data_IF_284381604826
#
_entry.id   IF_284381604826
#
_cell.length_a   1.000
_cell.length_b   1.000
_cell.length_c   1.000
_cell.angle_alpha   90.00
_cell.angle_beta   90.00
_cell.angle_gamma   90.00
#
_symmetry.space_group_name_H-M   'P 1'
#
loop_
_entity.id
_entity.type
_entity.pdbx_description
1 polymer ?
#
# COMPACT_ATOMS: atom_id res chain seq x y z
N UNK A 1 49.42 -15.85 17.64
CA UNK A 1 48.98 -15.02 18.33
C UNK A 1 47.25 -14.89 17.94
N UNK A 2 46.82 -15.66 17.98
CA UNK A 2 45.15 -16.14 18.11
C UNK A 2 44.37 -15.33 18.80
N UNK A 3 43.42 -14.77 18.41
CA UNK A 3 41.72 -14.66 19.24
C UNK A 3 41.03 -14.49 17.91
N UNK A 4 40.23 -15.87 17.50
CA UNK A 4 38.69 -15.77 16.90
C UNK A 4 38.24 -16.15 17.62
N UNK A 5 37.45 -14.89 18.09
CA UNK A 5 36.35 -14.78 18.99
C UNK A 5 34.86 -15.37 19.06
N UNK A 6 34.72 -17.03 18.66
CA UNK A 6 33.48 -17.78 18.43
C UNK A 6 32.30 -16.94 18.85
N UNK A 7 31.84 -16.10 17.99
CA UNK A 7 29.68 -15.94 18.62
C UNK A 7 29.40 -17.06 18.34
N UNK A 8 28.70 -17.60 19.21
CA UNK A 8 27.75 -18.60 19.04
C UNK A 8 26.54 -17.58 19.53
N UNK A 9 25.39 -17.27 18.70
CA UNK A 9 24.08 -16.54 19.79
C UNK A 9 23.15 -17.46 19.42
N UNK A 10 22.83 -17.89 20.87
CA UNK A 10 21.74 -18.40 21.19
C UNK A 10 20.34 -17.78 20.16
N UNK A 11 19.35 -18.13 19.78
CA UNK A 11 18.13 -16.91 18.95
C UNK A 11 17.38 -17.47 20.52
N UNK A 12 16.91 -16.36 20.88
CA UNK A 12 15.97 -16.02 21.79
C UNK A 12 14.90 -16.09 21.09
N UNK A 13 13.91 -17.42 21.32
CA UNK A 13 12.72 -17.57 20.69
C UNK A 13 11.93 -16.88 22.43
N UNK A 14 11.25 -15.76 22.25
CA UNK A 14 9.76 -15.80 23.27
C UNK A 14 8.53 -16.47 22.75
N UNK A 15 8.45 -17.50 23.56
CA UNK A 15 7.12 -18.13 22.66
C UNK A 15 5.79 -17.32 23.75
N UNK A 16 4.41 -17.08 22.89
CA UNK A 16 3.16 -16.51 23.76
C UNK A 16 2.61 -17.01 23.65
N UNK A 17 2.69 -18.38 23.29
CA UNK A 17 1.58 -19.08 23.11
C UNK A 17 1.82 -20.25 24.27
N UNK A 18 1.20 -19.98 25.28
CA UNK A 18 0.60 -21.24 26.37
C UNK A 18 0.04 -20.53 27.58
N UNK A 19 -1.35 -20.21 27.44
CA UNK A 19 -2.42 -21.09 28.63
C UNK A 19 -3.33 -20.16 27.50
N UNK A 20 -3.98 -21.05 26.83
CA UNK A 20 -5.41 -20.96 26.41
C UNK A 20 -6.22 -22.64 26.03
N UNK A 21 -6.49 -23.12 27.56
CA UNK A 21 -7.00 -24.41 27.31
C UNK A 21 -8.63 -24.76 26.90
N UNK A 22 -8.48 -24.44 25.38
CA UNK A 22 -9.90 -24.58 25.21
C UNK A 22 -10.61 -26.05 25.94
N UNK A 23 -11.87 -26.05 26.84
CA UNK A 23 -12.01 -27.04 27.33
C UNK A 23 -13.20 -26.81 26.96
N UNK A 24 -13.93 -28.10 26.10
CA UNK A 24 -15.00 -28.15 25.56
C UNK A 24 -16.03 -28.33 26.73
N UNK A 25 -17.42 -27.53 26.82
CA UNK A 25 -17.99 -28.15 27.69
C UNK A 25 -19.73 -27.92 26.47
N UNK A 26 -20.74 -28.59 26.68
CA UNK A 26 -21.54 -28.83 26.03
C UNK A 26 -22.63 -27.85 26.02
N UNK A 27 -24.12 -28.17 25.20
CA UNK A 27 -24.98 -26.71 25.47
C UNK A 27 -26.12 -27.20 26.25
N UNK A 28 -26.44 -25.74 26.86
CA UNK A 28 -27.96 -25.99 27.06
C UNK A 28 -28.12 -24.61 27.13
N UNK A 29 -29.39 -24.32 26.88
CA UNK A 29 -30.01 -22.79 26.78
C UNK A 29 -30.46 -21.64 27.94
N UNK A 30 -31.01 -21.17 27.29
CA UNK A 30 -31.54 -19.95 28.29
C UNK A 30 -31.33 -18.36 28.90
N UNK A 31 -31.34 -17.40 28.66
CA UNK A 31 -31.61 -15.97 29.20
C UNK A 31 -30.90 -15.67 30.55
N UNK A 32 -30.69 -13.63 30.17
CA UNK A 32 -30.63 -12.90 31.06
C UNK A 32 -29.64 -12.27 32.02
N UNK A 33 -29.28 -11.08 31.62
CA UNK A 33 -28.80 -10.07 32.56
C UNK A 33 -27.86 -9.85 33.61
N UNK A 34 -26.58 -8.88 33.52
CA UNK A 34 -25.97 -8.01 34.17
C UNK A 34 -25.30 -8.43 35.05
N UNK A 35 -24.10 -8.67 35.82
CA UNK A 35 -23.06 -7.63 36.09
C UNK A 35 -21.55 -7.42 36.26
N UNK A 36 -20.90 -6.29 36.27
CA UNK A 36 -19.54 -6.37 36.57
C UNK A 36 -19.11 -7.01 37.87
N UNK A 37 -17.84 -7.99 37.46
CA UNK A 37 -16.95 -7.79 38.68
C UNK A 37 -15.57 -8.11 38.62
N UNK A 38 -14.50 -7.16 39.29
CA UNK A 38 -13.35 -7.32 39.56
C UNK A 38 -12.89 -8.06 40.35
N UNK A 39 -11.70 -9.16 39.65
CA UNK A 39 -10.65 -10.10 40.33
C UNK A 39 -9.05 -10.00 40.35
N UNK A 40 -8.75 -9.30 41.56
CA UNK A 40 -7.54 -9.44 42.37
C UNK A 40 -7.23 -10.82 42.08
N UNK A 41 -6.11 -11.34 41.24
CA UNK A 41 -4.91 -12.44 42.13
C UNK A 41 -3.66 -12.30 42.48
N UNK A 42 -3.55 -13.21 43.46
CA UNK A 42 -2.20 -13.02 44.43
C UNK A 42 -1.65 -13.92 43.78
N UNK A 43 -0.28 -13.79 43.54
CA UNK A 43 0.41 -15.04 42.98
C UNK A 43 0.99 -15.73 44.32
N UNK A 44 1.72 -16.84 44.70
CA UNK A 44 2.42 -17.78 45.41
C UNK A 44 3.30 -18.46 44.06
N UNK A 45 4.12 -18.59 44.45
CA UNK A 45 5.76 -19.13 44.04
C UNK A 45 6.44 -20.08 45.29
N UNK A 46 6.19 -21.18 44.60
CA UNK A 46 7.15 -22.48 45.12
C UNK A 46 7.53 -23.21 44.61
N UNK A 47 9.22 -22.90 44.28
CA UNK A 47 10.11 -23.66 43.83
C UNK A 47 10.87 -25.11 44.55
N UNK A 48 10.90 -25.82 43.78
CA UNK A 48 11.56 -27.49 44.48
C UNK A 48 12.59 -27.68 42.81
N UNK A 49 14.10 -27.27 43.24
CA UNK A 49 15.03 -28.48 42.62
C UNK A 49 15.06 -29.57 43.21
N UNK A 50 15.48 -30.24 42.05
CA UNK A 50 15.60 -32.13 42.41
C UNK A 50 16.98 -31.95 41.20
N UNK A 51 18.02 -31.81 41.89
CA UNK A 51 19.34 -32.73 41.22
C UNK A 51 19.95 -33.95 40.72
N UNK A 52 20.29 -34.49 39.48
CA UNK A 52 21.07 -36.02 39.31
C UNK A 52 21.86 -36.20 38.71
N UNK A 53 23.37 -35.99 38.69
CA UNK A 53 24.18 -36.89 38.33
C UNK A 53 24.76 -36.82 36.78
N UNK A 54 25.86 -36.53 36.40
CA UNK A 54 26.80 -36.82 35.54
C UNK A 54 27.53 -37.92 35.78
N UNK A 55 27.71 -38.16 33.90
CA UNK A 55 28.93 -39.44 34.00
C UNK A 55 30.14 -38.52 33.09
N UNK A 56 31.00 -39.38 33.38
CA UNK A 56 32.54 -38.86 32.90
C UNK A 56 33.20 -39.45 31.44
N UNK A 57 33.81 -38.76 31.01
CA UNK A 57 34.30 -39.06 29.56
C UNK A 57 35.32 -39.93 29.19
N UNK A 58 34.93 -40.70 28.12
CA UNK A 58 36.34 -41.84 27.55
C UNK A 58 37.50 -41.30 27.34
N UNK A 59 38.52 -41.74 26.99
CA UNK A 59 39.89 -41.43 26.81
C UNK A 59 40.33 -41.62 25.04
N UNK A 60 41.10 -40.70 24.73
CA UNK A 60 41.48 -40.29 23.39
C UNK A 60 42.34 -41.79 22.96
N UNK A 61 42.10 -42.05 21.61
CA UNK A 61 43.28 -42.96 20.66
C UNK A 61 43.03 -41.96 19.21
N UNK A 62 44.70 -41.67 18.93
CA UNK A 62 45.13 -41.26 17.77
C UNK A 62 45.65 -41.96 17.19
N UNK A 63 44.73 -42.12 15.71
CA UNK A 63 45.24 -42.38 14.35
C UNK A 63 45.36 -41.32 13.21
N UNK A 64 46.12 -41.30 12.84
CA UNK A 64 46.58 -39.79 12.03
C UNK A 64 46.68 -40.71 10.40
N UNK A 65 45.70 -40.87 10.04
CA UNK A 65 45.04 -40.86 7.88
C UNK A 65 45.44 -39.56 7.01
N UNK A 66 46.02 -39.36 6.86
CA UNK A 66 45.78 -38.63 5.22
C UNK A 66 44.87 -39.00 4.73
N UNK A 67 43.56 -38.59 4.30
CA UNK A 67 43.10 -38.63 2.89
C UNK A 67 42.62 -37.15 2.78
N UNK A 68 43.11 -36.57 1.35
CA UNK A 68 42.90 -35.17 0.97
C UNK A 68 41.35 -35.58 0.38
N UNK A 69 40.12 -34.31 1.05
CA UNK A 69 38.69 -34.50 0.57
C UNK A 69 38.74 -33.16 0.74
N UNK A 70 38.26 -32.94 -0.40
CA UNK A 70 37.84 -31.02 -1.03
C UNK A 70 36.66 -31.25 0.09
N UNK A 71 36.55 -29.93 0.91
CA UNK A 71 35.64 -29.10 1.49
C UNK A 71 34.83 -28.28 0.81
N UNK A 72 33.70 -28.77 0.29
CA UNK A 72 32.89 -27.74 0.14
C UNK A 72 31.70 -27.61 1.12
N UNK A 73 31.92 -26.90 1.82
CA UNK A 73 30.86 -25.92 3.02
C UNK A 73 29.45 -25.63 2.19
N UNK A 74 28.87 -26.84 2.12
CA UNK A 74 27.15 -26.66 2.13
C UNK A 74 26.38 -26.53 3.68
N UNK A 75 26.40 -25.51 4.18
CA UNK A 75 25.75 -25.67 5.30
C UNK A 75 24.38 -24.93 4.71
N UNK A 76 23.79 -25.79 4.60
CA UNK A 76 22.18 -25.16 3.78
C UNK A 76 21.24 -24.90 5.18
N UNK A 77 20.87 -23.95 5.14
CA UNK A 77 19.69 -23.11 6.06
C UNK A 77 18.50 -24.35 6.04
N UNK A 78 18.40 -25.02 7.37
CA UNK A 78 17.35 -26.03 7.29
C UNK A 78 16.28 -24.84 7.15
N UNK A 79 15.39 -24.94 6.74
CA UNK A 79 13.86 -24.38 6.15
C UNK A 79 12.93 -24.85 7.65
N UNK A 80 12.40 -24.40 8.35
CA UNK A 80 11.76 -24.59 9.43
C UNK A 80 10.41 -24.86 8.88
N UNK A 81 9.34 -25.25 9.87
CA UNK A 81 7.96 -25.81 9.77
C UNK A 81 7.19 -24.57 9.54
N UNK A 82 6.74 -23.78 8.72
CA UNK A 82 6.03 -22.36 8.60
C UNK A 82 5.02 -21.88 9.42
N UNK A 83 4.30 -22.94 10.17
CA UNK A 83 3.72 -22.89 11.72
C UNK A 83 4.25 -22.40 13.06
N UNK A 84 5.54 -22.82 12.77
CA UNK A 84 6.17 -22.18 14.27
C UNK A 84 7.07 -20.72 14.03
N UNK A 85 6.25 -20.17 12.61
CA UNK A 85 7.11 -19.09 12.48
C UNK A 85 5.95 -17.96 12.25
N UNK A 86 4.37 -18.69 12.27
CA UNK A 86 2.99 -17.65 12.91
C UNK A 86 3.14 -16.70 14.17
N UNK A 87 2.37 -15.67 13.33
CA UNK A 87 2.02 -14.37 14.26
C UNK A 87 3.72 -13.81 15.01
N UNK A 88 4.56 -14.29 14.60
CA UNK A 88 6.13 -14.12 15.33
C UNK A 88 6.95 -12.71 14.64
N UNK A 89 7.62 -11.65 15.08
CA UNK A 89 8.45 -11.23 14.53
C UNK A 89 10.01 -11.54 15.15
N UNK A 90 10.64 -11.50 13.95
CA UNK A 90 11.92 -12.58 14.23
C UNK A 90 13.03 -11.07 13.94
N UNK A 91 13.91 -11.26 14.70
CA UNK A 91 15.24 -10.34 14.42
C UNK A 91 16.22 -10.91 13.41
N UNK A 92 15.97 -10.68 12.17
CA UNK A 92 16.46 -11.45 11.04
C UNK A 92 16.78 -10.38 10.32
N UNK A 93 17.90 -10.70 9.22
CA UNK A 93 17.99 -10.38 7.82
C UNK A 93 17.23 -11.02 7.10
N UNK A 94 16.71 -9.95 6.18
CA UNK A 94 15.41 -10.06 5.34
C UNK A 94 15.98 -11.02 4.52
N UNK A 95 17.07 -11.44 3.84
CA UNK A 95 17.69 -12.40 2.64
C UNK A 95 17.40 -13.50 3.54
N UNK A 96 17.94 -13.59 4.77
CA UNK A 96 18.31 -15.02 5.69
C UNK A 96 16.49 -15.61 6.05
N UNK A 97 16.41 -14.06 6.54
CA UNK A 97 14.74 -14.64 6.86
C UNK A 97 14.30 -15.16 6.01
N UNK A 98 13.28 -15.40 4.77
CA UNK A 98 13.54 -14.90 3.49
C UNK A 98 13.50 -16.53 3.49
N UNK A 99 14.70 -16.86 3.37
CA UNK A 99 15.50 -18.22 3.16
C UNK A 99 14.92 -19.30 3.95
N UNK A 100 14.61 -19.17 5.30
CA UNK A 100 13.76 -19.81 6.43
C UNK A 100 12.66 -20.32 5.81
N UNK A 101 11.70 -19.51 5.18
CA UNK A 101 10.19 -19.79 4.48
C UNK A 101 10.12 -21.33 3.41
N UNK A 102 9.40 -21.64 3.30
CA UNK A 102 8.76 -22.51 2.78
C UNK A 102 8.17 -22.39 1.59
N UNK A 103 8.93 -22.22 0.14
CA UNK A 103 7.72 -22.18 -0.89
C UNK A 103 6.66 -21.62 -0.80
N UNK A 104 5.97 -21.65 -1.90
CA UNK A 104 4.43 -21.24 -2.30
C UNK A 104 3.80 -21.05 -0.35
N UNK A 105 3.97 -20.62 0.55
CA UNK A 105 3.88 -20.28 1.61
C UNK A 105 3.18 -19.44 2.16
N UNK A 106 3.32 -18.22 1.79
CA UNK A 106 3.21 -16.82 1.94
C UNK A 106 1.83 -16.19 0.79
N UNK A 107 0.59 -15.72 1.28
CA UNK A 107 -0.01 -15.44 0.82
C UNK A 107 0.19 -13.61 0.35
N UNK A 108 0.22 -13.07 0.90
CA UNK A 108 0.39 -11.69 0.82
C UNK A 108 1.44 -10.94 1.95
N UNK A 109 2.48 -9.95 0.77
CA UNK A 109 3.66 -9.35 1.45
C UNK A 109 3.28 -7.69 1.49
N UNK A 110 3.40 -7.21 2.27
CA UNK A 110 3.47 -5.08 2.25
C UNK A 110 4.25 -5.44 2.83
N UNK A 111 5.45 -4.42 2.04
CA UNK A 111 6.60 -4.03 2.78
C UNK A 111 7.45 -2.80 2.05
N UNK A 112 8.15 -2.10 2.94
CA UNK A 112 8.73 -1.20 2.28
C UNK A 112 10.75 -1.25 2.73
N UNK A 113 11.44 -1.54 1.52
CA UNK A 113 12.56 -1.36 1.95
C UNK A 113 13.55 0.02 2.04
N UNK A 114 14.77 0.06 3.03
CA UNK A 114 15.03 1.50 3.18
C UNK A 114 15.93 1.96 1.22
N UNK A 115 15.66 2.99 1.01
CA UNK A 115 15.42 3.34 -0.35
C UNK A 115 16.99 3.68 -0.78
N UNK A 116 17.59 3.72 0.05
CA UNK A 116 19.51 3.43 -0.43
C UNK A 116 19.47 5.13 -0.78
N UNK A 117 19.09 6.05 -0.17
CA UNK A 117 19.13 7.65 -0.66
C UNK A 117 20.33 8.04 -0.20
N UNK A 118 21.01 7.80 0.65
CA UNK A 118 22.65 7.90 1.11
C UNK A 118 23.56 7.66 0.24
N UNK A 119 22.96 5.94 -0.13
CA UNK A 119 23.87 5.51 -0.96
C UNK A 119 23.78 5.99 -2.78
N UNK A 120 23.08 6.27 -2.80
CA UNK A 120 22.37 6.76 -4.15
C UNK A 120 23.67 8.10 -4.41
N UNK A 121 23.75 8.74 -3.05
CA UNK A 121 25.10 10.09 -2.90
C UNK A 121 26.32 9.92 -2.74
N UNK A 122 26.97 8.70 -3.04
CA UNK A 122 28.38 7.99 -2.31
C UNK A 122 28.45 8.80 -1.08
N UNK A 123 27.52 8.50 0.03
CA UNK A 123 27.29 8.67 1.54
C UNK A 123 27.20 10.32 1.69
N UNK A 124 27.08 10.67 1.00
CA UNK A 124 27.48 12.54 0.96
C UNK A 124 25.40 12.57 1.90
N UNK A 125 25.71 13.01 3.12
CA UNK A 125 24.83 13.73 4.02
C UNK A 125 23.61 14.60 3.15
N UNK A 126 22.71 14.64 3.67
CA UNK A 126 21.73 16.29 3.44
C UNK A 126 20.94 15.63 4.67
N UNK A 127 20.18 17.25 4.20
CA UNK A 127 19.47 17.96 5.55
C UNK A 127 17.77 16.87 5.71
N UNK A 128 17.69 16.17 5.45
CA UNK A 128 16.18 15.49 5.26
C UNK A 128 16.38 13.98 5.65
N UNK A 129 18.20 13.24 6.12
CA UNK A 129 18.47 12.27 6.18
C UNK A 129 17.54 11.23 7.05
N UNK A 130 16.77 10.13 6.45
CA UNK A 130 16.37 9.37 7.33
C UNK A 130 17.36 8.54 7.79
N UNK A 131 17.70 8.17 8.90
CA UNK A 131 18.49 7.61 10.24
C UNK A 131 17.77 6.33 10.81
N UNK A 132 18.15 5.54 10.81
CA UNK A 132 17.34 3.81 10.94
C UNK A 132 18.32 3.76 12.36
N UNK A 133 18.00 2.48 12.86
CA UNK A 133 18.58 2.51 14.03
C UNK A 133 19.92 1.48 14.15
N UNK A 134 19.60 0.47 13.31
CA UNK A 134 20.87 -0.45 12.77
C UNK A 134 21.54 -0.74 11.33
N UNK A 135 20.85 0.35 10.51
CA UNK A 135 20.95 0.30 9.42
C UNK A 135 21.94 1.67 8.94
N UNK A 136 22.61 1.91 7.88
CA UNK A 136 23.27 3.01 7.49
C UNK A 136 22.56 3.61 5.89
N UNK A 137 21.94 2.48 5.27
CA UNK A 137 21.07 3.10 3.96
C UNK A 137 22.20 4.02 3.17
N UNK A 138 23.39 3.37 3.05
CA UNK A 138 24.86 3.73 2.24
C UNK A 138 25.09 2.75 1.53
N UNK A 139 24.42 1.60 0.72
CA UNK A 139 24.63 0.91 -0.35
C UNK A 139 25.43 1.54 -1.91
N UNK A 140 26.25 0.54 -2.48
CA UNK A 140 26.74 1.36 -3.45
C UNK A 140 25.53 1.21 -4.65
N UNK A 141 24.78 2.07 -5.12
CA UNK A 141 23.98 1.66 -6.10
C UNK A 141 23.51 0.58 -6.94
N UNK A 142 24.58 0.06 -8.03
CA UNK A 142 24.41 -1.20 -8.49
C UNK A 142 24.21 -2.31 -7.81
N UNK A 143 25.18 -2.50 -6.29
CA UNK A 143 24.78 -3.67 -5.62
C UNK A 143 23.74 -2.98 -5.11
N UNK A 144 22.95 -2.23 -4.46
CA UNK A 144 21.84 -2.23 -4.31
C UNK A 144 20.77 -2.57 -4.96
N UNK A 145 20.59 -2.14 -6.40
CA UNK A 145 19.87 -2.83 -7.55
C UNK A 145 19.98 -4.48 -7.39
N UNK A 146 21.16 -5.30 -6.99
CA UNK A 146 21.34 -6.43 -7.13
C UNK A 146 20.86 -6.98 -6.09
N UNK A 147 20.99 -6.47 -4.75
CA UNK A 147 20.39 -6.77 -3.83
C UNK A 147 18.46 -7.03 -3.54
N UNK A 148 18.27 -6.05 -4.11
CA UNK A 148 16.50 -5.93 -4.59
C UNK A 148 15.97 -7.09 -5.41
N UNK A 149 16.60 -6.80 -6.72
CA UNK A 149 16.53 -7.78 -7.65
C UNK A 149 16.89 -9.50 -6.82
N UNK A 150 17.52 -9.45 -5.82
CA UNK A 150 17.62 -10.80 -5.03
C UNK A 150 16.61 -11.05 -4.26
N UNK A 151 16.23 -10.52 -3.44
CA UNK A 151 14.94 -10.17 -3.03
C UNK A 151 13.54 -10.39 -3.42
N UNK A 152 13.48 -9.87 -4.22
CA UNK A 152 12.42 -10.14 -5.37
C UNK A 152 12.62 -11.09 -5.57
N UNK A 153 13.48 -11.94 -6.11
CA UNK A 153 13.52 -13.30 -6.42
C UNK A 153 13.21 -14.36 -5.42
N UNK A 154 14.04 -14.24 -4.53
CA UNK A 154 13.52 -14.98 -3.23
C UNK A 154 11.69 -14.62 -2.87
N UNK A 155 11.55 -13.34 -3.02
CA UNK A 155 9.74 -13.46 -2.38
C UNK A 155 9.62 -14.49 -3.50
N UNK A 156 9.45 -14.08 -5.12
CA UNK A 156 8.96 -14.95 -6.21
C UNK A 156 8.74 -16.23 -5.34
N UNK A 157 9.84 -16.93 -4.76
CA UNK A 157 9.85 -18.67 -4.38
C UNK A 157 8.68 -18.89 -3.37
N UNK A 158 8.78 -17.68 -2.36
CA UNK A 158 7.90 -17.58 -1.23
C UNK A 158 6.59 -18.08 -1.29
N UNK A 159 6.00 -16.58 -2.28
CA UNK A 159 4.88 -16.58 -2.33
C UNK A 159 3.95 -17.60 -3.02
N UNK A 160 2.56 -17.67 -2.60
CA UNK A 160 1.71 -18.69 -2.97
C UNK A 160 1.57 -18.48 -4.83
N UNK A 161 0.77 -19.56 -5.92
CA UNK A 161 0.49 -19.22 -6.69
C UNK A 161 -0.13 -17.89 -7.35
N UNK A 162 -1.34 -17.81 -6.40
CA UNK A 162 -2.37 -16.98 -6.27
C UNK A 162 -1.80 -15.30 -5.56
N UNK A 163 -0.79 -15.34 -5.37
CA UNK A 163 0.02 -14.60 -3.79
C UNK A 163 0.42 -13.21 -4.44
N UNK A 164 0.06 -12.66 -3.78
CA UNK A 164 0.25 -10.85 -4.18
C UNK A 164 1.59 -10.11 -3.22
N UNK A 165 2.27 -9.40 -3.75
CA UNK A 165 3.16 -8.43 -3.40
C UNK A 165 3.16 -7.24 -3.51
N UNK A 166 2.87 -6.37 -2.59
CA UNK A 166 2.82 -4.62 -2.60
C UNK A 166 4.24 -3.90 -2.04
N UNK A 167 4.57 -3.70 -2.71
CA UNK A 167 6.34 -3.40 -2.49
C UNK A 167 6.07 -1.88 -2.56
N UNK A 168 6.33 -1.10 -1.51
CA UNK A 168 6.08 0.54 -1.52
C UNK A 168 7.44 1.28 -1.80
N UNK A 169 8.24 1.75 -2.48
CA UNK A 169 9.13 2.66 -3.25
C UNK A 169 8.50 3.91 -4.01
N UNK A 170 9.63 4.85 -3.90
CA UNK A 170 9.74 5.80 -4.21
C UNK A 170 11.11 6.07 -6.01
N UNK A 171 10.74 7.18 -6.37
CA UNK A 171 11.80 7.44 -7.69
C UNK A 171 12.36 7.98 -6.58
N UNK A 172 14.18 8.07 -6.66
CA UNK A 172 15.19 8.85 -6.06
C UNK A 172 15.90 9.30 -6.78
N UNK A 173 15.99 10.93 -6.66
CA UNK A 173 16.59 11.96 -7.66
C UNK A 173 18.01 12.43 -7.03
N UNK A 174 18.90 12.43 -7.70
CA UNK A 174 20.50 12.55 -7.29
C UNK A 174 20.58 12.90 -9.01
N UNK A 175 21.57 13.79 -8.63
CA UNK A 175 22.55 14.69 -9.70
C UNK A 175 21.60 14.67 -11.13
N UNK A 176 20.70 15.64 -10.80
CA UNK A 176 19.70 15.82 -12.11
C UNK A 176 18.68 14.80 -12.97
N UNK A 177 19.01 13.61 -12.45
CA UNK A 177 18.57 11.98 -13.13
C UNK A 177 17.51 11.81 -11.65
N UNK A 178 16.45 10.77 -12.16
CA UNK A 178 15.84 9.95 -11.67
C UNK A 178 15.87 8.47 -11.53
N UNK A 179 16.04 7.90 -10.47
CA UNK A 179 16.44 6.41 -10.49
C UNK A 179 14.80 5.76 -10.08
N UNK A 180 14.04 5.08 -11.02
CA UNK A 180 13.07 4.72 -10.41
C UNK A 180 13.36 3.40 -10.49
N UNK A 181 12.71 2.70 -9.49
CA UNK A 181 12.32 1.23 -8.83
C UNK A 181 12.26 0.19 -9.83
N UNK A 182 11.43 0.51 -11.09
CA UNK A 182 11.11 -0.31 -12.18
C UNK A 182 12.24 -0.92 -12.66
N UNK A 183 13.68 -0.18 -12.52
CA UNK A 183 14.82 -0.58 -13.67
C UNK A 183 15.34 -1.79 -12.69
N UNK A 184 15.05 -2.30 -11.48
CA UNK A 184 15.26 -3.65 -11.28
C UNK A 184 14.30 -4.65 -10.45
N UNK A 185 13.00 -3.71 -10.30
CA UNK A 185 12.13 -4.84 -10.47
C UNK A 185 11.84 -5.73 -11.48
N UNK A 186 11.85 -5.01 -12.93
CA UNK A 186 11.81 -5.54 -14.04
C UNK A 186 12.38 -6.45 -14.50
N UNK A 187 13.89 -6.46 -13.45
CA UNK A 187 14.67 -7.57 -13.90
C UNK A 187 14.33 -8.90 -12.78
N UNK A 188 13.92 -8.58 -12.05
CA UNK A 188 13.28 -10.12 -11.18
C UNK A 188 12.34 -10.77 -11.34
N UNK A 189 12.43 -11.88 -11.18
CA UNK A 189 11.53 -12.86 -11.43
C UNK A 189 10.27 -12.69 -11.40
N UNK A 190 9.65 -11.32 -10.60
CA UNK A 190 8.20 -10.86 -10.19
C UNK A 190 7.51 -10.70 -11.75
N UNK A 191 6.13 -10.43 -11.94
CA UNK A 191 5.47 -9.98 -13.01
C UNK A 191 4.44 -8.61 -12.06
N UNK A 192 5.19 -7.56 -13.09
CA UNK A 192 4.50 -6.31 -12.46
C UNK A 192 2.58 -6.46 -12.80
N UNK A 193 1.82 -6.59 -12.15
CA UNK A 193 0.92 -7.03 -11.98
C UNK A 193 0.19 -4.97 -12.48
N UNK A 194 0.27 -4.50 -11.37
CA UNK A 194 -0.19 -2.83 -11.67
C UNK A 194 0.54 -2.23 -10.83
N UNK A 195 1.08 -0.80 -11.07
CA UNK A 195 1.40 0.38 -10.74
C UNK A 195 0.17 1.00 -9.75
N UNK A 196 -0.11 1.22 -8.30
CA UNK A 196 -0.71 2.10 -7.54
C UNK A 196 0.33 3.67 -6.84
N UNK A 197 -0.09 4.59 -7.45
CA UNK A 197 -0.30 6.15 -6.75
C UNK A 197 -0.51 5.90 -5.57
N UNK A 198 0.28 6.21 -4.76
CA UNK A 198 -0.21 6.73 -2.65
C UNK A 198 0.38 7.98 -3.27
N UNK A 199 -0.37 9.09 -3.29
CA UNK A 199 -0.62 10.32 -3.05
C UNK A 199 -0.85 10.63 -1.18
N UNK A 200 0.26 11.28 -0.65
CA UNK A 200 0.51 11.82 0.71
C UNK A 200 0.15 12.92 0.72
N UNK A 201 -0.40 13.68 -0.40
CA UNK A 201 -0.85 15.40 -0.31
C UNK A 201 0.41 16.09 0.00
N UNK A 202 1.27 16.00 0.16
CA UNK A 202 2.33 16.92 1.04
C UNK A 202 3.77 15.82 0.70
N UNK A 203 4.98 16.69 0.93
CA UNK A 203 5.89 16.03 0.97
C UNK A 203 7.22 17.54 1.87
N UNK A 204 8.10 17.22 2.45
CA UNK A 204 9.08 17.88 3.74
C UNK A 204 10.26 18.67 2.31
N UNK A 205 10.44 17.49 1.07
CA UNK A 205 11.45 18.25 0.52
C UNK A 205 10.74 19.44 -0.28
N UNK A 206 10.90 20.31 -0.12
CA UNK A 206 10.62 22.18 -0.38
C UNK A 206 12.39 22.18 -1.53
N UNK A 207 11.87 22.08 -2.88
CA UNK A 207 13.12 22.53 -3.80
C UNK A 207 12.63 22.87 -4.99
N UNK A 208 13.30 24.61 -5.43
CA UNK A 208 12.57 24.90 -6.82
C UNK A 208 12.99 24.21 -7.60
N UNK A 209 13.87 23.19 -8.13
CA UNK A 209 14.78 22.86 -9.28
C UNK A 209 14.07 21.62 -9.95
N UNK A 210 12.85 21.09 -9.21
CA UNK A 210 12.04 20.18 -9.67
C UNK A 210 10.39 19.97 -8.83
N UNK A 211 9.29 19.76 -9.95
CA UNK A 211 7.94 19.37 -8.91
C UNK A 211 8.51 18.66 -8.22
N UNK A 212 7.30 19.05 -7.29
CA UNK A 212 7.56 18.71 -5.58
C UNK A 212 7.04 16.77 -5.38
N UNK A 213 7.81 16.05 -4.96
CA UNK A 213 7.25 14.07 -4.73
C UNK A 213 6.48 14.23 -3.78
N UNK A 214 5.20 14.56 -4.08
CA UNK A 214 4.26 14.03 -3.30
C UNK A 214 3.65 12.93 -3.06
N UNK A 215 4.14 11.95 -3.96
CA UNK A 215 3.89 10.96 -4.17
C UNK A 215 4.97 9.70 -3.90
N UNK A 216 4.29 8.28 -3.82
CA UNK A 216 4.53 7.27 -3.82
C UNK A 216 4.23 6.67 -4.40
N UNK A 217 5.00 4.99 -5.36
CA UNK A 217 4.61 3.98 -5.70
C UNK A 217 4.37 2.92 -5.06
N UNK A 218 3.45 2.23 -4.73
CA UNK A 218 3.22 0.96 -4.21
C UNK A 218 2.73 -0.08 -5.88
N UNK A 219 3.98 -0.62 -5.69
CA UNK A 219 4.36 -1.67 -7.07
C UNK A 219 3.32 -3.34 -6.65
N UNK A 220 1.87 -3.58 -7.29
CA UNK A 220 1.59 -4.86 -7.30
C UNK A 220 2.25 -6.18 -8.01
N UNK A 221 2.64 -6.69 -7.68
CA UNK A 221 3.86 -7.55 -8.07
C UNK A 221 3.58 -8.85 -7.78
N UNK A 222 3.58 -10.15 -8.71
CA UNK A 222 2.73 -10.99 -8.38
C UNK A 222 3.54 -12.10 -8.95
N UNK A 223 3.29 -13.35 -8.50
CA UNK A 223 4.29 -14.81 -8.94
C UNK A 223 4.55 -14.88 -10.14
N UNK A 224 5.40 -14.82 -11.04
CA UNK A 224 5.77 -15.59 -12.32
C UNK A 224 5.12 -16.88 -12.41
N UNK A 225 4.05 -17.28 -13.29
CA UNK A 225 3.84 -18.47 -13.25
C UNK A 225 3.67 -19.12 -14.98
N UNK A 226 3.95 -19.88 -15.35
CA UNK A 226 4.24 -20.08 -17.01
C UNK A 226 2.26 -20.59 -17.26
N UNK A 227 1.83 -21.05 -15.99
CA UNK A 227 0.52 -21.60 -16.06
C UNK A 227 -0.02 -20.31 -16.28
N UNK A 228 -1.35 -19.89 -17.45
CA UNK A 228 -1.63 -19.14 -17.33
C UNK A 228 -3.39 -18.77 -16.77
N UNK A 229 -3.41 -19.70 -16.28
CA UNK A 229 -4.56 -19.44 -14.66
C UNK A 229 -4.47 -19.34 -13.43
N UNK A 230 -3.16 -19.06 -13.77
CA UNK A 230 -2.78 -18.67 -12.51
C UNK A 230 -3.07 -17.01 -12.36
N UNK A 231 -4.03 -16.82 -11.33
CA UNK A 231 -4.43 -15.53 -11.10
C UNK A 231 -4.60 -15.34 -10.04
N UNK A 232 -3.56 -13.22 -9.27
CA UNK A 232 -3.78 -13.53 -7.76
C UNK A 232 -5.34 -13.21 -7.09
N UNK A 233 -5.15 -13.82 -5.95
CA UNK A 233 -6.63 -13.28 -5.13
C UNK A 233 -6.93 -12.07 -5.33
N UNK A 234 -8.12 -11.47 -5.67
CA UNK A 234 -8.04 -10.17 -5.66
C UNK A 234 -9.57 -9.78 -5.21
N UNK A 235 -10.27 -9.01 -4.38
CA UNK A 235 -11.31 -8.82 -3.72
C UNK A 235 -11.98 -7.35 -3.77
N UNK A 236 -11.86 -6.61 -4.85
CA UNK A 236 -12.37 -5.41 -5.28
C UNK A 236 -13.61 -5.01 -4.47
N UNK A 237 -14.85 -5.72 -4.16
CA UNK A 237 -15.70 -5.81 -3.95
C UNK A 237 -15.64 -5.29 -1.92
N UNK A 238 -14.03 -5.92 -1.59
CA UNK A 238 -13.98 -6.03 0.36
C UNK A 238 -13.54 -4.21 0.20
N UNK A 239 -13.33 -3.27 -0.61
CA UNK A 239 -13.09 -1.78 -0.35
C UNK A 239 -13.80 -1.10 -0.41
N UNK A 240 -13.68 0.28 0.11
CA UNK A 240 -14.26 1.46 -0.11
C UNK A 240 -13.98 1.69 -1.18
N UNK A 241 -15.02 2.46 -2.18
CA UNK A 241 -15.06 3.31 -3.55
C UNK A 241 -13.71 3.94 -3.83
N UNK A 242 -13.04 4.88 -2.94
CA UNK A 242 -12.16 5.35 -3.24
C UNK A 242 -10.47 4.59 -3.37
N UNK A 243 -10.79 3.55 -2.86
CA UNK A 243 -9.26 2.79 -2.58
C UNK A 243 -9.58 1.38 -4.24
N UNK A 244 -11.13 1.68 -4.95
CA UNK A 244 -10.83 0.51 -5.98
C UNK A 244 -10.40 1.10 -7.28
N UNK A 245 -9.61 2.76 -7.51
CA UNK A 245 -9.20 3.30 -8.35
C UNK A 245 -7.58 2.95 -7.59
N UNK A 246 -6.58 2.89 -8.92
CA UNK A 246 -5.09 3.17 -9.04
C UNK A 246 -4.28 4.35 -8.06
N UNK A 247 -5.02 5.70 -7.73
CA UNK A 247 -4.66 6.75 -7.30
C UNK A 247 -5.12 7.02 -5.80
N UNK A 248 -4.50 6.46 -4.64
CA UNK A 248 -5.03 6.32 -3.41
C UNK A 248 -4.29 7.55 -2.67
N UNK A 249 -5.14 8.18 -1.93
CA UNK A 249 -5.08 9.49 -1.22
C UNK A 249 -4.99 9.07 0.40
N UNK A 250 -3.91 9.26 0.47
CA UNK A 250 -3.82 8.72 2.41
C UNK A 250 -2.43 9.58 2.84
N UNK A 251 -2.64 10.28 3.78
CA UNK A 251 -1.58 11.71 4.54
C UNK A 251 -0.82 10.60 5.03
N UNK A 252 0.70 11.48 5.44
CA UNK A 252 1.82 10.18 5.64
C UNK A 252 1.64 9.68 6.94
N UNK A 253 2.26 8.76 7.80
CA UNK A 253 2.09 8.70 9.11
C UNK A 253 2.98 9.51 10.29
N UNK A 254 2.14 9.55 11.22
CA UNK A 254 2.82 10.88 12.28
C UNK A 254 2.81 10.58 13.33
N UNK A 255 2.17 10.17 13.84
CA UNK A 255 2.43 8.93 15.75
C UNK A 255 3.67 8.47 15.62
N UNK A 256 3.71 7.49 14.61
CA UNK A 256 4.60 6.35 14.59
C UNK A 256 6.27 7.06 14.88
N UNK A 257 6.38 6.64 15.83
CA UNK A 257 8.80 7.04 15.86
C UNK A 257 9.26 6.60 15.07
N UNK A 258 8.91 5.49 14.27
CA UNK A 258 10.17 5.09 13.49
C UNK A 258 9.97 6.04 12.55
N UNK A 259 11.23 6.27 11.87
CA UNK A 259 11.83 7.41 11.21
C UNK A 259 10.78 7.32 9.86
N UNK A 260 10.61 6.23 9.34
CA UNK A 260 10.32 6.08 7.98
C UNK A 260 8.90 4.58 7.93
N UNK A 261 7.53 5.12 8.79
CA UNK A 261 6.93 4.07 8.31
C UNK A 261 5.64 4.30 7.51
N UNK A 262 5.00 3.59 6.66
CA UNK A 262 4.21 3.57 5.88
C UNK A 262 2.57 4.13 6.75
N UNK A 263 1.18 4.58 6.45
CA UNK A 263 0.01 4.08 7.10
C UNK A 263 -0.32 3.08 7.03
N UNK A 264 -0.66 2.81 8.27
CA UNK A 264 -1.67 1.07 8.62
C UNK A 264 -2.51 0.99 7.59
N UNK A 265 -3.52 1.70 7.32
CA UNK A 265 -4.44 1.66 6.56
C UNK A 265 -4.17 1.24 4.70
N UNK A 266 -2.97 1.57 4.72
CA UNK A 266 -2.35 1.56 3.18
C UNK A 266 -2.21 -0.32 3.19
N UNK A 267 -1.65 -0.81 4.37
CA UNK A 267 -1.12 -1.82 4.75
C UNK A 267 -2.72 -2.70 4.49
N UNK A 268 -3.28 -2.22 5.20
CA UNK A 268 -4.91 -2.92 5.24
C UNK A 268 -5.74 -3.52 3.95
N UNK A 269 -5.51 -2.42 3.17
CA UNK A 269 -6.28 -2.13 1.82
C UNK A 269 -5.54 -2.99 1.20
N UNK A 270 -4.10 -2.83 1.01
CA UNK A 270 -3.29 -4.33 0.09
C UNK A 270 -3.76 -6.08 1.11
N UNK A 271 -4.28 -5.83 2.36
CA UNK A 271 -4.20 -7.47 2.62
C UNK A 271 -5.82 -7.57 2.49
N UNK A 272 -6.73 -6.90 2.84
CA UNK A 272 -7.95 -6.65 2.45
C UNK A 272 -8.76 -7.16 1.22
N UNK A 273 -7.77 -6.42 0.14
CA UNK A 273 -7.91 -6.89 -1.26
C UNK A 273 -7.26 -8.35 -1.63
N UNK A 274 -6.29 -8.93 -1.10
CA UNK A 274 -5.75 -10.03 -1.33
C UNK A 274 -5.54 -11.28 -0.80
N UNK A 275 -6.41 -10.90 0.41
CA UNK A 275 -6.48 -12.41 1.17
C UNK A 275 -7.62 -12.74 1.67
N UNK A 276 -8.00 -13.66 2.83
CA UNK A 276 -8.56 -13.87 3.35
C UNK A 276 -8.62 -14.52 4.62
N UNK A 277 -9.56 -14.37 5.74
CA UNK A 277 -9.39 -14.40 7.33
C UNK A 277 -8.02 -16.00 7.37
N UNK A 278 -6.99 -15.73 8.30
CA UNK A 278 -6.32 -16.43 8.24
C UNK A 278 -5.09 -17.31 7.75
N UNK A 279 -4.98 -16.52 6.17
CA UNK A 279 -4.10 -16.16 5.49
C UNK A 279 -2.79 -15.80 5.64
N UNK A 280 -1.86 -16.24 5.41
CA UNK A 280 -0.34 -15.47 6.02
C UNK A 280 0.19 -14.13 5.14
N UNK A 281 0.50 -13.38 6.47
CA UNK A 281 1.05 -12.22 5.42
C UNK A 281 2.46 -11.97 5.94
N UNK A 282 3.11 -11.54 5.20
CA UNK A 282 4.51 -11.13 5.67
C UNK A 282 5.06 -9.57 5.47
N UNK A 283 6.34 -9.25 6.31
CA UNK A 283 6.69 -8.25 5.94
C UNK A 283 8.45 -8.21 6.54
N UNK A 284 9.10 -8.39 5.57
CA UNK A 284 10.47 -8.28 5.42
C UNK A 284 11.40 -7.31 5.90
N UNK A 285 10.46 -5.88 5.68
CA UNK A 285 11.24 -4.84 6.35
C UNK A 285 10.33 -4.40 7.63
N UNK A 286 9.88 -5.15 8.84
CA UNK A 286 8.90 -5.05 9.19
C UNK A 286 8.80 -3.92 10.04
N UNK A 287 10.26 -3.00 10.62
CA UNK A 287 10.24 -2.22 10.95
C UNK A 287 9.19 -1.79 12.85
N UNK A 288 8.75 -1.09 12.97
CA UNK A 288 7.57 -0.70 13.79
C UNK A 288 6.57 -1.48 13.40
N UNK A 289 6.31 -2.13 12.55
CA UNK A 289 5.22 -3.85 12.68
C UNK A 289 4.11 -3.27 12.21
N UNK A 290 3.68 -1.87 11.27
CA UNK A 290 2.80 -1.28 10.46
C UNK A 290 2.03 -2.22 9.97
N UNK A 291 2.83 -3.56 9.00
CA UNK A 291 2.14 -4.65 8.46
C UNK A 291 1.60 -6.07 9.30
N UNK A 292 2.43 -5.87 10.32
CA UNK A 292 2.31 -7.12 11.19
C UNK A 292 0.56 -6.55 12.04
N UNK A 293 0.19 -5.36 12.34
CA UNK A 293 -0.45 -4.79 13.32
C UNK A 293 -1.88 -5.05 12.41
N UNK A 294 -1.88 -4.60 11.26
CA UNK A 294 -2.62 -4.29 10.15
C UNK A 294 -3.05 -5.97 9.59
N UNK A 295 -2.21 -6.89 9.84
CA UNK A 295 -2.88 -8.39 9.32
C UNK A 295 -3.34 -8.89 10.59
N UNK A 296 -3.02 -8.36 11.81
CA UNK A 296 -3.38 -9.10 13.15
C UNK A 296 -5.11 -8.59 13.46
N UNK A 297 -5.15 -7.32 13.62
CA UNK A 297 -6.58 -6.11 13.10
C UNK A 297 -7.83 -6.82 12.17
N UNK A 298 -7.00 -7.76 10.78
CA UNK A 298 -7.97 -8.12 9.44
C UNK A 298 -7.76 -9.32 10.42
N UNK A 299 -7.62 -10.12 11.50
CA UNK A 299 -7.57 -11.48 11.24
C UNK A 299 -6.89 -12.66 10.70
N UNK A 300 -5.89 -12.10 10.12
CA UNK A 300 -4.98 -12.91 9.19
C UNK A 300 -3.42 -13.34 10.21
N UNK A 301 -3.01 -14.16 9.67
CA UNK A 301 -1.63 -14.69 10.30
C UNK A 301 -0.32 -14.11 9.82
N UNK A 302 0.77 -13.43 10.56
CA UNK A 302 1.70 -12.45 10.00
C UNK A 302 3.20 -13.28 10.74
N UNK A 303 4.08 -12.53 9.46
CA UNK A 303 5.54 -12.97 9.95
C UNK A 303 6.19 -11.80 9.77
N UNK A 304 7.44 -11.19 10.81
CA UNK A 304 7.62 -9.72 10.42
C UNK A 304 9.19 -10.71 10.64
N UNK A 305 10.11 -9.55 9.71
CA UNK A 305 11.24 -9.77 9.94
C UNK A 305 11.97 -7.91 9.77
N UNK A 306 12.74 -8.20 10.86
CA UNK A 306 13.64 -7.39 10.85
C UNK A 306 14.79 -6.88 11.98
N UNK A 307 16.09 -6.08 11.71
CA UNK A 307 17.11 -6.24 11.92
C UNK A 307 17.65 -5.56 13.62
N UNK A 308 16.15 -4.61 13.83
CA UNK A 308 16.17 -3.63 14.67
C UNK A 308 15.66 -4.22 16.28
N UNK A 309 15.95 -4.64 17.01
CA UNK A 309 15.45 -5.26 18.29
C UNK A 309 14.24 -4.10 18.79
N UNK A 310 15.05 -2.80 19.27
CA UNK A 310 14.75 -1.50 19.06
C UNK A 310 12.88 -1.34 18.37
N UNK A 311 12.59 -1.54 17.39
CA UNK A 311 11.59 -1.86 16.41
C UNK A 311 10.83 -3.02 16.30
N UNK A 312 11.65 -4.04 17.27
CA UNK A 312 10.60 -4.91 17.61
C UNK A 312 9.76 -4.64 18.91
N UNK A 313 10.60 -3.82 20.04
CA UNK A 313 9.83 -3.09 20.65
C UNK A 313 8.79 -2.78 20.70
N UNK A 314 8.66 -1.51 19.76
CA UNK A 314 7.83 -0.59 19.40
C UNK A 314 6.67 -1.75 18.98
N UNK A 315 6.86 -2.53 17.66
CA UNK A 315 5.69 -3.90 17.13
C UNK A 315 5.20 -4.16 18.56
N UNK A 316 6.13 -4.72 19.54
CA UNK A 316 4.93 -5.50 20.85
C UNK A 316 4.07 -4.24 21.59
N UNK A 317 4.59 -3.08 21.60
CA UNK A 317 4.00 -1.88 22.44
C UNK A 317 2.34 -1.76 22.00
N UNK A 318 2.69 -1.52 20.40
CA UNK A 318 1.53 -0.96 19.44
C UNK A 318 0.56 -2.68 19.70
N UNK A 319 1.07 -3.68 19.34
CA UNK A 319 0.46 -4.69 19.31
C UNK A 319 -0.38 -4.72 20.90
N UNK A 320 0.21 -4.71 21.82
CA UNK A 320 0.06 -4.72 23.33
C UNK A 320 -1.44 -3.82 23.70
N UNK A 321 -0.67 -2.38 22.89
CA UNK A 321 -1.41 -1.42 23.03
C UNK A 321 -2.80 -1.71 22.51
N UNK A 322 -2.37 -2.67 21.21
CA UNK A 322 -4.13 -2.69 20.57
C UNK A 322 -4.83 -1.77 20.06
N UNK A 323 -4.47 -0.13 19.33
CA UNK A 323 -5.18 0.40 19.44
C UNK A 323 -5.97 0.15 17.87
N UNK A 324 -7.39 0.19 18.75
CA UNK A 324 -8.67 -0.46 18.33
C UNK A 324 -9.63 1.10 17.58
N UNK A 325 -8.51 1.97 17.12
CA UNK A 325 -8.29 2.42 16.33
C UNK A 325 -9.04 1.98 15.01
N UNK A 326 -10.36 2.04 14.79
CA UNK A 326 -11.06 1.47 13.75
C UNK A 326 -10.34 3.02 12.64
N UNK A 327 -9.51 2.71 12.03
CA UNK A 327 -8.67 3.50 11.37
C UNK A 327 -9.83 3.93 10.01
N UNK A 328 -10.57 2.94 9.99
CA UNK A 328 -11.61 2.91 8.81
C UNK A 328 -12.57 4.41 9.72
N UNK A 329 -13.32 4.68 10.72
CA UNK A 329 -13.75 5.51 11.49
C UNK A 329 -13.60 6.75 11.13
N UNK A 330 -11.88 7.00 11.64
CA UNK A 330 -11.51 8.21 11.87
C UNK A 330 -11.15 8.49 10.16
N UNK A 331 -10.50 8.02 9.55
CA UNK A 331 -10.02 8.71 8.01
C UNK A 331 -11.55 8.44 7.35
N UNK A 332 -12.47 7.91 7.38
CA UNK A 332 -14.10 8.08 6.46
C UNK A 332 -14.84 8.74 7.25
N UNK A 333 -14.68 9.85 8.25
CA UNK A 333 -15.37 10.70 9.02
C UNK A 333 -15.89 11.43 7.87
N UNK A 334 -17.29 11.18 7.32
CA UNK A 334 -17.85 12.99 6.44
C UNK A 334 -17.54 13.83 7.02
N UNK A 335 -16.90 14.89 6.67
CA UNK A 335 -17.18 16.45 7.02
C UNK A 335 -18.18 16.59 6.85
N UNK A 336 -18.55 17.01 5.70
CA UNK A 336 -19.99 17.69 4.94
C UNK A 336 -20.66 16.93 4.14
N UNK A 337 -21.95 16.76 3.67
CA UNK A 337 -22.66 16.15 2.59
C UNK A 337 -22.75 17.55 1.96
N UNK A 338 -22.46 17.49 0.76
CA UNK A 338 -22.35 18.47 -0.09
C UNK A 338 -23.38 18.35 -1.34
N UNK A 339 -23.91 17.52 -1.73
CA UNK A 339 -24.98 17.32 -2.90
C UNK A 339 -25.56 15.76 -2.86
N UNK A 340 -27.04 15.67 -3.82
CA UNK A 340 -27.47 14.12 -3.37
C UNK A 340 -27.88 14.01 -5.85
N UNK A 341 -27.96 12.89 -6.17
CA UNK A 341 -28.08 12.41 -7.14
C UNK A 341 -28.94 11.57 -7.22
N UNK A 342 -29.48 10.43 -8.46
CA UNK A 342 -30.39 9.73 -8.35
C UNK A 342 -29.30 9.31 -9.58
N UNK A 343 -28.73 8.55 -10.14
CA UNK A 343 -27.94 7.60 -10.52
C UNK A 343 -28.45 6.25 -11.02
N UNK A 344 -29.17 5.52 -12.38
CA UNK A 344 -29.44 4.53 -12.03
C UNK A 344 -30.02 3.63 -11.29
N UNK A 345 -31.21 4.33 -10.34
CA UNK A 345 -32.08 4.45 -9.98
C UNK A 345 -31.61 4.14 -8.61
N UNK A 346 -30.15 4.18 -8.07
CA UNK A 346 -29.91 4.47 -6.92
C UNK A 346 -29.47 5.99 -6.40
N UNK A 347 -29.85 5.86 -5.25
CA UNK A 347 -29.49 7.50 -4.30
C UNK A 347 -27.95 7.69 -4.12
N UNK A 348 -27.31 8.26 -4.97
CA UNK A 348 -25.96 8.80 -4.38
C UNK A 348 -25.41 10.11 -3.63
N UNK A 349 -24.74 10.53 -3.28
CA UNK A 349 -24.41 11.62 -1.94
C UNK A 349 -22.81 12.17 -2.48
N UNK A 350 -22.70 13.10 -2.34
CA UNK A 350 -21.31 13.64 -3.00
C UNK A 350 -20.78 14.04 -1.16
N UNK A 351 -19.62 13.74 -0.86
CA UNK A 351 -18.67 13.64 0.70
C UNK A 351 -17.86 14.45 0.51
N UNK A 352 -17.91 15.56 1.20
CA UNK A 352 -16.57 16.50 1.46
C UNK A 352 -16.13 15.01 2.88
N UNK A 353 -14.93 15.05 2.83
CA UNK A 353 -13.78 13.76 3.38
C UNK A 353 -13.12 14.89 4.71
N UNK A 354 -13.08 14.72 5.66
CA UNK A 354 -12.71 14.92 7.09
C UNK A 354 -10.87 15.13 6.36
N UNK A 355 -10.33 16.34 6.44
CA UNK A 355 -9.18 16.73 5.99
C UNK A 355 -8.64 16.72 4.36
N UNK A 356 -9.32 16.73 4.07
CA UNK A 356 -9.58 16.46 2.58
C UNK A 356 -9.99 17.75 1.52
N UNK A 357 -9.50 18.59 0.63
CA UNK A 357 -10.05 19.20 0.05
C UNK A 357 -11.11 18.90 -0.74
N UNK A 358 -11.92 20.52 -0.49
CA UNK A 358 -13.71 20.18 -1.65
C UNK A 358 -13.55 19.42 -3.00
N UNK A 359 -12.45 19.80 -3.79
CA UNK A 359 -12.42 19.45 -4.80
C UNK A 359 -11.99 17.66 -5.17
N UNK A 360 -11.82 17.39 -3.76
CA UNK A 360 -11.75 15.81 -3.76
C UNK A 360 -12.70 14.84 -3.19
N UNK A 361 -14.36 15.94 -3.18
CA UNK A 361 -15.37 14.90 -2.90
C UNK A 361 -15.32 13.67 -3.76
N UNK A 362 -16.05 13.00 -3.27
CA UNK A 362 -16.60 11.49 -3.93
C UNK A 362 -17.78 11.03 -3.77
N UNK A 363 -18.84 10.70 -4.94
CA UNK A 363 -20.35 10.06 -4.96
C UNK A 363 -19.85 9.01 -4.40
N UNK A 364 -20.45 9.04 -3.13
CA UNK A 364 -21.39 7.30 -2.82
C UNK A 364 -22.14 7.29 -2.38
N UNK A 365 -23.00 6.11 -2.60
CA UNK A 365 -24.26 5.29 -2.58
C UNK A 365 -24.34 5.22 -1.07
N UNK A 366 -25.81 5.32 -0.58
CA UNK A 366 -26.82 5.97 0.21
C UNK A 366 -26.29 4.58 1.53
N UNK A 367 -26.08 3.22 1.08
CA UNK A 367 -26.20 2.31 1.63
C UNK A 367 -24.49 2.03 2.35
N UNK A 368 -23.74 2.74 1.87
CA UNK A 368 -22.17 2.50 1.91
C UNK A 368 -22.36 4.24 3.06
N UNK A 369 -23.35 4.62 3.28
CA UNK A 369 -22.75 5.91 4.18
C UNK A 369 -22.94 5.36 5.93
N UNK A 370 -22.16 5.74 7.12
CA UNK A 370 -22.43 5.35 8.24
C UNK A 370 -22.42 7.17 8.68
N UNK A 371 -23.54 7.75 8.45
CA UNK A 371 -23.33 9.50 8.86
C UNK A 371 -25.00 9.56 9.01
N UNK A 372 -25.80 8.76 9.93
CA UNK A 372 -27.21 9.42 10.00
C UNK A 372 -27.69 10.80 10.68
N UNK A 373 -26.87 11.43 11.40
CA UNK A 373 -27.10 12.59 11.30
C UNK A 373 -26.89 13.89 10.86
N UNK A 374 -25.44 13.98 9.78
CA UNK A 374 -25.32 14.37 8.86
C UNK A 374 -26.31 14.31 7.67
N UNK A 375 -27.00 12.86 7.44
CA UNK A 375 -27.35 12.47 6.24
C UNK A 375 -28.75 13.23 6.27
N UNK A 376 -29.52 13.12 7.66
CA UNK A 376 -30.53 13.11 8.39
C UNK A 376 -30.84 15.23 8.12
N UNK A 377 -29.76 15.75 8.23
CA UNK A 377 -29.45 17.31 7.94
C UNK A 377 -29.61 17.65 6.76
N UNK A 378 -29.27 16.98 5.95
CA UNK A 378 -28.49 17.47 4.74
C UNK A 378 -30.20 17.08 4.31
N UNK A 379 -30.90 16.13 3.80
CA UNK A 379 -31.96 15.72 3.48
C UNK A 379 -33.10 16.82 4.03
N UNK A 380 -33.20 17.10 4.82
CA UNK A 380 -33.85 18.20 5.38
C UNK A 380 -33.90 19.54 4.86
N UNK A 381 -32.62 20.55 4.71
CA UNK A 381 -32.04 21.24 4.10
C UNK A 381 -32.29 21.10 2.82
N UNK A 382 -32.33 20.11 1.53
CA UNK A 382 -32.11 19.98 0.43
C UNK A 382 -33.77 19.93 0.49
N UNK A 383 -35.03 19.03 1.03
CA UNK A 383 -36.48 19.72 0.75
C UNK A 383 -36.88 20.86 1.12
N UNK A 384 -36.10 21.48 1.70
CA UNK A 384 -36.36 22.59 2.41
C UNK A 384 -36.15 23.98 0.69
N UNK A 385 -35.04 23.62 0.05
CA UNK A 385 -34.34 23.89 -0.89
C UNK A 385 -35.14 23.54 -2.05
N UNK A 386 -35.86 22.55 -2.03
CA UNK A 386 -36.59 22.07 -3.31
C UNK A 386 -38.01 22.89 -3.32
N UNK A 387 -38.80 22.76 -1.80
CA UNK A 387 -40.00 23.29 -1.69
C UNK A 387 -39.66 25.55 -1.87
N UNK A 388 -38.85 25.71 -1.58
CA UNK A 388 -38.62 27.16 -1.46
C UNK A 388 -38.66 27.44 -3.22
N UNK A 389 -37.55 26.96 -4.09
CA UNK A 389 -37.43 26.93 -5.45
C UNK A 389 -38.65 26.51 -6.45
N UNK A 390 -39.57 25.56 -5.59
CA UNK A 390 -40.90 25.64 -6.25
C UNK A 390 -41.81 26.80 -6.20
N UNK A 391 -41.47 27.34 -4.78
CA UNK A 391 -42.28 28.34 -4.69
C UNK A 391 -42.21 29.78 -5.62
N UNK A 392 -40.54 29.79 -5.18
CA UNK A 392 -40.44 31.16 -6.19
C UNK A 392 -40.13 31.08 -7.86
N UNK A 393 -40.93 29.78 -8.38
CA UNK A 393 -41.30 29.78 -9.58
C UNK A 393 -42.66 29.77 -10.09
N UNK A 394 -43.46 29.28 -9.06
CA UNK A 394 -44.99 29.84 -9.24
C UNK A 394 -45.38 31.10 -8.90
N UNK A 395 -44.50 32.29 -8.29
CA UNK A 395 -44.68 33.51 -7.70
C UNK A 395 -44.57 34.26 -9.16
N UNK A 396 -43.72 33.96 -10.10
CA UNK A 396 -43.00 34.57 -11.55
C UNK A 396 -44.27 34.65 -12.51
N UNK A 397 -45.00 33.86 -12.65
CA UNK A 397 -46.27 33.38 -13.80
C UNK A 397 -47.25 34.42 -13.26
N UNK A 398 -47.32 35.23 -12.64
CA UNK A 398 -48.37 36.02 -12.49
C UNK A 398 -48.43 37.47 -12.31
N UNK A 399 -47.94 38.34 -13.32
CA UNK A 399 -48.12 39.63 -13.53
C UNK A 399 -48.73 39.63 -14.93
N UNK A 400 -50.32 39.72 -14.91
CA UNK A 400 -51.12 40.04 -16.37
C UNK A 400 -50.63 41.96 -16.79
N UNK A 401 -50.37 42.08 -18.22
CA UNK A 401 -50.52 42.94 -18.79
C UNK A 401 -51.61 43.60 -19.29
N UNK A 402 -52.01 44.81 -19.37
CA UNK A 402 -53.10 45.83 -19.98
C UNK A 402 -52.83 46.18 -21.00
N UNK A 403 -53.94 45.94 -21.76
CA UNK A 403 -54.54 46.45 -23.29
C UNK A 403 -54.04 47.91 -23.06
N UNK A 404 -53.93 48.36 -24.36
CA UNK A 404 -53.51 50.33 -24.41
C UNK A 404 -55.17 51.07 -24.82
N UNK A 405 -55.03 52.23 -24.90
CA UNK A 405 -55.90 53.12 -25.67
C UNK A 405 -55.17 54.44 -25.84
N UNK A 406 -55.74 54.76 -26.88
CA UNK A 406 -54.75 55.78 -27.69
C UNK A 406 -55.33 57.14 -27.27
N UNK A 407 -54.70 58.05 -27.61
CA UNK A 407 -55.38 60.00 -27.68
C UNK A 407 -53.49 60.61 -28.11
N UNK A 408 -53.70 61.02 -29.09
CA UNK A 408 -52.95 61.68 -30.48
C UNK A 408 -52.40 63.20 -30.40
N UNK A 409 -51.31 63.79 -30.62
CA UNK A 409 -50.70 64.55 -31.09
C UNK A 409 -50.73 65.92 -30.20
N UNK A 410 -49.12 66.35 -30.22
CA UNK A 410 -49.18 67.35 -30.92
C UNK A 410 -47.23 67.61 -30.68
N UNK A 411 -46.37 67.04 -31.83
CA UNK A 411 -45.20 68.03 -32.74
C UNK A 411 -44.11 67.90 -31.68
N UNK A 412 -42.91 67.76 -32.40
CA UNK A 412 -41.50 67.75 -31.92
C UNK A 412 -40.26 66.73 -32.43
N UNK A 413 -40.33 66.47 -33.61
CA UNK A 413 -39.51 66.01 -34.37
C UNK A 413 -38.70 65.15 -34.28
N UNK A 414 -38.83 63.57 -34.14
CA UNK A 414 -37.73 62.98 -35.44
C UNK A 414 -36.17 62.40 -34.40
N UNK A 415 -36.15 61.02 -34.61
CA UNK A 415 -36.33 60.11 -35.42
C UNK A 415 -36.87 58.57 -34.84
N UNK A 416 -37.61 57.96 -35.14
CA UNK A 416 -38.16 56.68 -35.05
C UNK A 416 -36.76 55.59 -35.75
N UNK A 417 -36.63 54.04 -36.05
CA UNK A 417 -37.47 53.16 -34.94
C UNK A 417 -36.36 51.62 -35.37
N UNK A 418 -36.40 50.78 -33.98
CA UNK A 418 -36.12 49.84 -34.12
C UNK A 418 -36.60 48.72 -35.26
N UNK A 419 -36.18 47.59 -34.65
CA UNK A 419 -36.59 46.13 -34.68
C UNK A 419 -36.32 45.26 -33.75
N UNK A 420 -37.24 44.93 -32.87
CA UNK A 420 -37.00 43.89 -31.68
C UNK A 420 -36.62 42.07 -32.28
N UNK A 421 -36.10 41.10 -31.47
CA UNK A 421 -36.16 40.25 -31.23
C UNK A 421 -35.50 39.77 -30.04
N UNK A 422 -36.49 38.48 -29.20
CA UNK A 422 -36.17 37.93 -28.26
C UNK A 422 -35.18 36.60 -28.70
N UNK A 423 -34.69 35.87 -27.34
CA UNK A 423 -33.76 35.54 -27.09
C UNK A 423 -32.68 34.46 -27.80
N UNK A 424 -31.84 33.83 -28.62
CA UNK A 424 -31.61 32.93 -28.91
C UNK A 424 -30.11 32.46 -28.12
N UNK A 425 -29.86 31.21 -27.28
CA UNK A 425 -28.69 30.70 -26.91
C UNK A 425 -27.17 30.90 -27.15
N UNK A 426 -26.61 31.80 -26.31
CA UNK A 426 -25.38 31.75 -26.11
C UNK A 426 -24.50 30.39 -26.31
N UNK A 427 -24.24 30.02 -27.39
CA UNK A 427 -23.25 28.63 -27.63
C UNK A 427 -22.22 28.73 -26.93
N UNK A 428 -21.52 27.83 -26.56
CA UNK A 428 -19.93 27.44 -26.45
C UNK A 428 -19.49 27.89 -27.35
N UNK A 429 -18.48 28.98 -27.03
CA UNK A 429 -17.11 29.12 -27.38
C UNK A 429 -16.16 27.89 -27.15
N UNK A 430 -16.31 26.88 -28.41
CA UNK A 430 -14.99 26.26 -28.51
C UNK A 430 -13.56 27.34 -29.24
N UNK A 431 -13.01 27.18 -28.30
CA UNK A 431 -11.46 27.38 -28.29
C UNK A 431 -10.74 26.19 -29.18
N UNK A 432 -10.91 26.44 -30.74
CA UNK A 432 -10.07 25.67 -31.63
C UNK A 432 -8.57 25.91 -31.67
N UNK A 433 -7.88 24.98 -31.12
CA UNK A 433 -6.49 25.38 -30.90
C UNK A 433 -6.06 24.86 -32.27
N UNK A 434 -5.88 25.00 -33.00
CA UNK A 434 -5.41 24.90 -34.22
C UNK A 434 -3.82 24.26 -33.99
N UNK A 435 -3.51 23.03 -33.80
CA UNK A 435 -2.00 22.42 -33.78
C UNK A 435 -2.15 22.00 -35.35
N UNK A 436 -0.89 22.51 -35.85
CA UNK A 436 0.10 22.16 -36.79
C UNK A 436 0.69 20.63 -36.84
N UNK A 437 0.03 20.79 -37.52
CA UNK A 437 0.89 19.23 -38.45
C UNK A 437 1.20 18.58 -39.41
N UNK A 438 2.62 18.32 -38.98
CA UNK A 438 3.69 17.94 -40.36
C UNK A 438 4.23 17.00 -39.52
N UNK A 439 3.77 15.48 -39.08
CA UNK A 439 4.68 14.15 -39.85
C UNK A 439 3.99 13.05 -39.81
N UNK A 440 3.61 12.50 -40.95
CA UNK A 440 3.17 11.26 -41.17
C UNK A 440 4.53 10.31 -41.14
N UNK A 441 4.01 8.99 -40.09
CA UNK A 441 4.47 7.63 -40.86
C UNK A 441 3.79 6.66 -40.63
N UNK A 442 3.26 6.08 -41.96
CA UNK A 442 2.41 4.96 -41.76
C UNK A 442 2.52 3.59 -41.44
N UNK A 443 1.99 2.46 -40.73
CA UNK A 443 2.25 1.21 -40.52
C UNK A 443 1.21 0.38 -40.22
N UNK A 444 0.24 -0.01 -41.50
CA UNK A 444 -0.29 -1.31 -40.76
C UNK A 444 -0.02 -2.01 -41.51
N UNK A 445 0.03 -3.34 -41.48
CA UNK A 445 -0.54 -4.56 -41.97
C UNK A 445 0.20 -5.25 -43.02
N UNK A 446 0.54 -6.70 -41.65
CA UNK A 446 -0.10 -7.63 -42.81
C UNK A 446 1.35 -9.03 -43.49
N UNK A 447 1.16 -10.13 -42.85
CA UNK A 447 1.90 -10.99 -43.36
C UNK A 447 2.27 -11.78 -44.65
N UNK A 448 3.23 -12.64 -44.43
CA UNK A 448 3.21 -14.04 -44.78
C UNK A 448 4.73 -13.95 -45.64
N UNK A 449 5.42 -15.06 -45.15
CA UNK A 449 5.64 -15.85 -46.37
C UNK A 449 7.35 -16.33 -47.18
N UNK A 450 8.22 -17.11 -46.64
CA UNK A 450 8.99 -17.92 -47.04
C UNK A 450 10.53 -17.43 -47.66
N UNK A 451 11.73 -18.26 -47.53
CA UNK A 451 12.04 -18.65 -48.61
C UNK A 451 13.58 -18.39 -48.40
N UNK A 452 14.51 -19.05 -48.03
CA UNK A 452 16.22 -19.74 -48.74
C UNK A 452 17.05 -18.80 -48.54
N UNK A 453 18.27 -19.16 -48.30
CA UNK A 453 19.53 -19.37 -48.81
C UNK A 453 20.45 -18.16 -49.39
N UNK A 454 21.52 -18.61 -49.79
CA UNK A 454 23.03 -17.73 -50.30
C UNK A 454 23.41 -17.07 -49.66
N UNK A 455 24.24 -16.87 -48.91
CA UNK A 455 25.75 -16.70 -49.49
C UNK A 455 27.10 -15.37 -49.39
N UNK A 456 27.60 -15.31 -48.67
CA UNK A 456 29.15 -15.10 -49.07
C UNK A 456 29.89 -13.18 -49.24
N UNK A 457 31.02 -13.20 -48.95
CA UNK A 457 31.38 -12.86 -49.21
C UNK A 457 31.33 -11.16 -48.25
N UNK A 458 32.57 -10.79 -47.39
CA UNK A 458 34.09 -10.55 -47.33
C UNK A 458 34.32 -9.04 -46.95
N UNK A 459 35.45 -8.35 -46.39
CA UNK A 459 36.19 -7.66 -45.95
C UNK A 459 35.95 -6.72 -44.98
N UNK A 460 36.57 -7.28 -43.35
CA UNK A 460 38.18 -6.44 -42.91
C UNK A 460 38.29 -5.18 -43.63
N UNK A 461 38.15 -4.36 -42.68
CA UNK A 461 39.73 -3.24 -42.14
C UNK A 461 39.05 -2.90 -41.23
N UNK A 462 39.75 -2.82 -40.02
CA UNK A 462 41.29 -2.42 -39.70
C UNK A 462 41.61 -0.65 -39.79
N UNK A 463 41.38 -0.47 -38.83
CA UNK A 463 42.71 0.53 -37.69
C UNK A 463 42.51 2.19 -37.89
N UNK A 464 42.65 2.75 -36.80
CA UNK A 464 43.07 4.05 -36.44
C UNK A 464 42.29 5.18 -36.86
N UNK A 465 42.20 6.53 -36.16
CA UNK A 465 42.78 7.16 -35.14
C UNK A 465 41.49 7.07 -33.70
#
# INVERSE_FOLDING_TARGET
>A
MDKAAQFNENIEIIDLTNDYDFKEEPAINDYHEFSTCRFNCKVVIENKISLSRIPRPPTVHTSITHQKSSLSNNNGIKRKNIKSLMNKYIIVDCLEGLKMLPSNSIQCIVTSPPYNKLGLRNGRSYALQIVYDTYDDNMNENEYQKWQCDLLNEINRVLTPNGSLFYNHKDRRFCKRDYPPEQFILKSKLKLYQTIIWDRGSTPNQNNNYFRPNVEKIFWLTKSSADPSYTPKFYRNRLPECFKNSIWRIPPERRNKHPAPFPQLLAEICILATTDEGDAVLDIFAGSGTTLVAAANLHRQFIGFDISKKYQKMFHDRLAGADSINLWEEMYTVEEILDRRTKNGHTEYLLKWKGYDKSQSTWEQKNNLNCPDLLERFETSFKQKKRKKSIELNDNDSTSTPTPSIHVCESGMRCFSSIDQTPTKRRRQEVTIILDRTIVFDLLNDNDAIGCAGSSLHHQRSDHD
#
